data_IF_663750433255
#
_entry.id   IF_663750433255
#
_cell.length_a   1.000
_cell.length_b   1.000
_cell.length_c   1.000
_cell.angle_alpha   90.00
_cell.angle_beta   90.00
_cell.angle_gamma   90.00
#
_symmetry.space_group_name_H-M   'P 1'
#
loop_
_entity.id
_entity.type
_entity.pdbx_description
1 polymer ?
#
# COMPACT_ATOMS: atom_id res chain seq x y z
N UNK A 1 -17.40 3.05 -1.61
CA UNK A 1 -16.06 2.69 -1.06
C UNK A 1 -15.03 1.32 -1.37
N UNK A 2 -14.02 1.77 -2.21
CA UNK A 2 -13.15 0.68 -2.91
C UNK A 2 -12.12 0.93 -1.74
N UNK A 3 -11.91 -0.55 -1.84
CA UNK A 3 -10.41 -1.17 -1.15
C UNK A 3 -9.69 -1.22 -2.39
N UNK A 4 -8.01 -1.49 -2.22
CA UNK A 4 -6.95 -1.98 -2.83
C UNK A 4 -5.94 -2.11 -2.29
N UNK A 5 -5.17 -3.45 -2.81
CA UNK A 5 -3.88 -4.03 -2.16
C UNK A 5 -2.71 -4.05 -2.85
N UNK A 6 -1.97 -2.94 -3.98
CA UNK A 6 -1.00 -3.52 -4.85
C UNK A 6 0.36 -3.92 -3.83
N UNK A 7 0.71 -4.43 -4.98
CA UNK A 7 2.36 -4.90 -4.11
C UNK A 7 3.24 -4.03 -4.38
N UNK A 8 3.80 -3.61 -3.24
CA UNK A 8 4.56 -2.17 -3.68
C UNK A 8 6.07 -2.52 -4.03
N UNK A 9 7.16 -3.76 -3.36
CA UNK A 9 7.78 -4.77 -3.99
C UNK A 9 8.08 -5.47 -5.25
N UNK A 10 7.03 -6.09 -5.62
CA UNK A 10 7.07 -7.13 -6.74
C UNK A 10 6.86 -6.64 -7.92
N UNK A 11 8.48 -7.33 -8.41
CA UNK A 11 8.89 -7.28 -9.49
C UNK A 11 7.81 -7.79 -11.06
N UNK A 12 7.71 -6.47 -11.97
CA UNK A 12 6.90 -6.92 -13.27
C UNK A 12 6.45 -8.43 -13.99
N UNK A 13 5.70 -9.01 -13.76
CA UNK A 13 5.36 -10.64 -14.34
C UNK A 13 6.22 -10.72 -15.65
N UNK A 14 6.43 -9.18 -16.73
CA UNK A 14 7.15 -9.54 -17.99
C UNK A 14 8.11 -8.12 -18.05
N UNK A 15 9.37 -8.30 -17.88
CA UNK A 15 10.51 -7.28 -17.50
C UNK A 15 11.24 -7.81 -19.23
N UNK A 16 11.80 -6.85 -19.68
CA UNK A 16 13.19 -6.63 -20.33
C UNK A 16 13.89 -7.59 -20.18
N UNK A 17 14.09 -8.32 -19.45
CA UNK A 17 14.96 -9.04 -18.89
C UNK A 17 15.18 -10.41 -20.03
N UNK A 18 16.24 -10.97 -19.98
CA UNK A 18 15.95 -11.96 -21.30
C UNK A 18 15.46 -13.56 -20.84
N UNK A 19 15.53 -13.69 -19.38
CA UNK A 19 15.10 -14.81 -18.78
C UNK A 19 14.32 -14.27 -17.13
N UNK A 20 13.77 -14.94 -16.60
CA UNK A 20 13.63 -15.16 -15.02
C UNK A 20 14.88 -15.81 -14.03
N UNK A 21 15.13 -15.19 -13.39
CA UNK A 21 16.36 -16.02 -12.22
C UNK A 21 15.71 -17.24 -11.98
N UNK A 22 15.90 -18.64 -12.02
CA UNK A 22 15.49 -19.35 -11.51
C UNK A 22 15.94 -19.52 -10.13
N UNK A 23 15.04 -19.81 -8.53
CA UNK A 23 14.79 -19.63 -7.53
C UNK A 23 14.84 -18.20 -6.28
N UNK A 24 14.10 -17.54 -7.60
CA UNK A 24 13.95 -16.12 -6.99
C UNK A 24 12.84 -15.95 -6.23
N UNK A 25 12.17 -15.66 -5.05
CA UNK A 25 10.90 -15.84 -4.70
C UNK A 25 10.58 -14.29 -4.63
N UNK A 26 9.46 -14.23 -5.69
CA UNK A 26 8.74 -12.54 -5.80
C UNK A 26 8.46 -12.03 -4.31
N UNK A 27 8.59 -10.95 -3.98
CA UNK A 27 8.85 -9.75 -2.66
C UNK A 27 6.83 -9.37 -2.90
N UNK A 28 6.32 -10.76 -2.04
CA UNK A 28 4.44 -10.00 -1.71
C UNK A 28 4.24 -9.52 -0.99
N UNK A 29 5.16 -7.90 -0.78
CA UNK A 29 4.95 -7.07 0.43
C UNK A 29 3.78 -6.18 0.06
N UNK A 30 2.73 -6.07 0.57
CA UNK A 30 1.51 -5.07 0.06
C UNK A 30 1.30 -3.51 1.02
N UNK A 31 0.75 -2.48 0.53
CA UNK A 31 -0.12 -1.82 0.77
C UNK A 31 -1.53 -1.38 0.61
N UNK A 32 -2.09 -1.81 1.55
CA UNK A 32 -3.51 -1.77 1.61
C UNK A 32 -4.39 0.31 1.32
N UNK A 33 -4.74 0.31 0.56
CA UNK A 33 -5.44 1.82 0.53
C UNK A 33 -6.85 1.38 0.35
N UNK A 34 -7.52 2.35 1.15
CA UNK A 34 -9.30 2.48 1.10
C UNK A 34 -9.50 3.72 0.80
N UNK A 35 -9.80 4.01 -0.08
CA UNK A 35 -10.63 5.30 -1.25
C UNK A 35 -12.35 5.15 -0.88
N UNK A 36 -12.52 6.29 -0.49
CA UNK A 36 -13.94 6.87 -0.41
C UNK A 36 -14.08 8.29 -1.08
N UNK A 37 -15.47 8.01 -2.09
CA UNK A 37 -15.65 9.16 -2.40
C UNK A 37 -17.38 9.13 -2.97
N UNK A 38 -17.84 10.61 -2.87
CA UNK A 38 -19.14 10.28 -3.72
C UNK A 38 -19.43 9.91 -4.49
N UNK A 39 -20.64 9.78 -5.05
CA UNK A 39 -21.32 9.03 -6.50
C UNK A 39 -20.49 9.94 -7.83
N UNK A 40 -20.77 11.46 -7.35
CA UNK A 40 -20.06 12.24 -8.86
C UNK A 40 -18.63 12.11 -8.40
N UNK A 41 -17.80 11.58 -7.52
CA UNK A 41 -16.82 11.91 -7.42
C UNK A 41 -16.13 13.16 -6.72
N UNK A 42 -16.80 14.25 -6.34
CA UNK A 42 -16.98 16.03 -6.22
C UNK A 42 -16.08 15.87 -5.10
N UNK A 43 -16.47 15.00 -3.90
CA UNK A 43 -15.67 14.10 -2.65
C UNK A 43 -15.53 13.49 -2.19
N UNK A 44 -13.93 13.55 -1.94
CA UNK A 44 -13.05 12.63 -1.63
C UNK A 44 -12.83 12.67 -0.35
N UNK A 45 -12.96 11.45 0.75
CA UNK A 45 -12.96 11.60 1.98
C UNK A 45 -10.96 11.21 1.40
N UNK A 46 -10.59 11.35 3.03
CA UNK A 46 -9.16 11.34 3.19
C UNK A 46 -8.88 9.99 3.30
N UNK A 47 -8.34 9.53 2.32
CA UNK A 47 -7.56 7.84 2.10
C UNK A 47 -7.12 7.14 3.19
N UNK A 48 -7.31 6.11 3.66
CA UNK A 48 -6.45 5.15 4.49
C UNK A 48 -5.51 4.61 4.09
N UNK A 49 -4.96 4.08 4.26
CA UNK A 49 -3.43 3.45 3.91
C UNK A 49 -2.71 2.79 4.93
N UNK A 50 -2.98 1.72 4.72
CA UNK A 50 -2.09 0.19 5.66
C UNK A 50 -0.74 -0.26 5.38
N UNK A 51 0.43 0.22 6.14
CA UNK A 51 1.48 -0.46 5.27
C UNK A 51 2.30 -1.80 6.29
N UNK A 52 3.23 -2.37 5.79
CA UNK A 52 3.63 -3.46 6.49
C UNK A 52 4.83 -3.00 7.71
N UNK A 53 5.83 -1.48 7.37
CA UNK A 53 6.12 -1.47 8.27
C UNK A 53 5.88 -0.02 9.14
N UNK A 54 6.01 0.35 10.41
CA UNK A 54 5.48 1.65 11.37
C UNK A 54 6.27 2.28 10.58
N UNK A 55 7.24 2.49 9.99
CA UNK A 55 8.00 3.54 9.19
C UNK A 55 9.19 3.31 8.06
N UNK A 56 8.13 3.47 6.94
CA UNK A 56 9.70 2.63 5.66
C UNK A 56 10.65 3.65 5.60
N UNK A 57 11.66 3.35 5.10
CA UNK A 57 12.64 4.17 4.74
C UNK A 57 12.16 5.61 4.38
N UNK A 58 11.57 5.47 2.91
CA UNK A 58 10.52 6.39 2.56
C UNK A 58 10.01 7.75 3.33
N UNK A 59 9.42 7.37 4.61
CA UNK A 59 8.89 7.95 5.49
C UNK A 59 9.91 8.70 6.99
N UNK A 60 11.37 7.94 6.88
CA UNK A 60 12.00 8.11 8.34
C UNK A 60 11.89 9.31 9.00
N UNK A 61 11.46 10.41 8.07
CA UNK A 61 11.99 11.96 8.80
C UNK A 61 10.68 13.01 8.16
N UNK A 62 9.18 12.31 7.95
CA UNK A 62 7.56 12.80 7.67
C UNK A 62 7.12 12.02 8.74
N UNK A 63 6.30 13.37 9.41
CA UNK A 63 5.61 12.52 10.46
C UNK A 63 3.93 12.30 10.03
N UNK A 64 3.37 11.46 10.74
CA UNK A 64 2.50 10.41 9.70
C UNK A 64 1.27 11.74 9.72
N UNK A 65 1.29 12.79 10.79
CA UNK A 65 -0.17 13.62 10.67
C UNK A 65 -0.02 14.81 9.21
N UNK A 66 1.49 14.90 9.23
CA UNK A 66 1.50 15.60 7.73
C UNK A 66 0.75 15.38 6.73
N UNK A 67 0.79 13.37 6.80
CA UNK A 67 0.54 12.86 5.76
C UNK A 67 -0.96 13.50 4.97
N UNK A 68 -1.17 13.49 3.83
CA UNK A 68 -2.62 13.75 3.16
C UNK A 68 -3.52 12.23 3.36
N UNK A 69 -3.11 11.92 4.22
CA UNK A 69 -4.20 10.16 4.53
C UNK A 69 -3.82 9.95 5.92
N UNK A 70 -4.59 8.99 5.74
CA UNK A 70 -4.51 8.33 7.34
C UNK A 70 -3.67 7.00 7.36
N UNK A 71 -2.60 6.81 8.37
CA UNK A 71 -1.53 6.16 7.84
C UNK A 71 -1.94 5.32 9.18
N UNK A 72 -2.15 3.39 8.80
CA UNK A 72 -1.59 2.54 10.14
C UNK A 72 -0.63 1.67 9.19
N UNK A 73 -0.02 0.97 10.42
CA UNK A 73 0.49 -0.35 9.92
C UNK A 73 0.17 -1.41 10.71
N UNK A 74 0.28 -2.88 9.93
CA UNK A 74 0.35 -4.16 10.68
C UNK A 74 1.82 -4.76 9.88
N UNK A 75 1.81 -6.05 10.13
CA UNK A 75 2.85 -7.55 9.76
C UNK A 75 2.21 -7.76 8.15
N UNK A 76 1.09 -7.63 8.62
CA UNK A 76 0.54 -8.24 6.93
C UNK A 76 -0.42 -7.01 6.14
N UNK A 77 0.07 -5.89 6.17
CA UNK A 77 -0.42 -5.05 5.46
C UNK A 77 -2.24 -4.93 4.86
N UNK A 78 -2.94 -5.79 6.09
CA UNK A 78 -4.10 -5.95 6.02
C UNK A 78 -4.88 -5.21 6.91
N UNK A 79 -6.57 -4.80 6.07
CA UNK A 79 -7.64 -4.32 7.11
C UNK A 79 -7.65 -5.58 8.48
N UNK A 80 -7.65 -5.47 9.60
CA UNK A 80 -8.00 -5.83 10.56
C UNK A 80 -9.88 -5.68 10.53
N UNK A 81 -10.74 -6.39 10.79
CA UNK A 81 -12.14 -6.07 10.89
C UNK A 81 -12.41 -5.21 12.26
N UNK A 82 -11.28 -5.59 13.35
CA UNK A 82 -11.25 -5.28 14.41
C UNK A 82 -10.95 -3.36 14.09
N UNK A 83 -12.24 -2.77 14.46
CA UNK A 83 -12.32 -1.33 14.60
C UNK A 83 -12.67 -1.32 15.98
#
# INVERSE_FOLDING_TARGET
IKKTGPFWKMEPSKSHAKEAIAGKKKNKQRVTVLLCSNLLGTIKIKPLVIHYYKTPRPLLRIKKEDLPVNYYWNNTAWMTTTI
#
